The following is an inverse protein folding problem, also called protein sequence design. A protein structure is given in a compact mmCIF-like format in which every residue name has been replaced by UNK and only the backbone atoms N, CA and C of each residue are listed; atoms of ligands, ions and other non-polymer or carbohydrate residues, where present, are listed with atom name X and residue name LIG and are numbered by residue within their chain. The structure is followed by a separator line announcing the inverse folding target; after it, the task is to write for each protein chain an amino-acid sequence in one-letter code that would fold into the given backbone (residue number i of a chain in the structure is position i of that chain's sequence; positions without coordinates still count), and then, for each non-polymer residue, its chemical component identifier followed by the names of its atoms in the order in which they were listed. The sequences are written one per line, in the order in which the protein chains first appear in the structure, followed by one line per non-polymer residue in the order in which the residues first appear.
data_IF_353246403732
#
_entry.id   IF_353246403732
#
_cell.length_a   1.000
_cell.length_b   1.000
_cell.length_c   1.000
_cell.angle_alpha   90.00
_cell.angle_beta   90.00
_cell.angle_gamma   90.00
#
_symmetry.space_group_name_H-M   'P 1'
#
loop_
_entity.id
_entity.type
_entity.pdbx_description
1 polymer ?
#
# COMPACT_ATOMS: atom_id res chain seq x y z
N UNK A 1 -6.64 57.41 -1.41
CA UNK A 1 -6.96 56.71 -1.66
C UNK A 1 -5.27 55.77 -2.19
N UNK A 2 -4.00 56.27 -2.68
CA UNK A 2 -3.09 55.36 -2.58
C UNK A 2 -2.97 54.15 -1.52
N UNK A 3 -2.63 54.81 -0.44
CA UNK A 3 -2.52 53.79 1.06
C UNK A 3 -3.67 52.80 1.19
N UNK A 4 -5.01 53.31 0.59
CA UNK A 4 -5.59 51.86 0.70
C UNK A 4 -5.62 50.64 -0.38
N UNK A 5 -5.51 51.30 -1.78
CA UNK A 5 -4.97 50.23 -3.03
C UNK A 5 -3.37 49.66 -2.48
N UNK A 6 -2.53 49.89 -1.57
CA UNK A 6 -1.52 49.17 -0.83
C UNK A 6 -1.64 48.01 -0.41
N UNK A 7 -2.85 48.62 0.51
CA UNK A 7 -2.98 47.54 1.98
C UNK A 7 -4.16 46.09 1.12
N UNK A 8 -4.88 46.50 0.29
CA UNK A 8 -5.61 45.70 -0.59
C UNK A 8 -4.50 44.42 -1.41
N UNK A 9 -4.10 45.00 -2.15
CA UNK A 9 -2.51 44.31 -3.12
C UNK A 9 -2.26 43.76 -1.50
N UNK A 10 -1.67 44.14 -0.86
CA UNK A 10 -1.23 43.40 0.48
C UNK A 10 -1.86 42.07 1.08
N UNK A 11 -3.18 42.34 1.51
CA UNK A 11 -4.22 41.16 1.74
C UNK A 11 -4.45 39.91 0.83
N UNK A 12 -4.14 40.83 -1.04
CA UNK A 12 -4.42 39.72 -1.96
C UNK A 12 -3.16 38.37 -2.12
N UNK A 13 -1.99 39.36 -1.44
CA UNK A 13 -0.89 38.73 -2.04
C UNK A 13 -0.78 37.35 -0.49
N UNK A 14 -1.08 37.83 0.64
CA UNK A 14 -1.29 37.45 1.96
C UNK A 14 -1.91 36.23 1.47
N UNK A 15 -3.66 36.38 0.70
CA UNK A 15 -4.38 35.17 0.41
C UNK A 15 -4.15 34.11 -0.36
N UNK A 16 -3.22 34.88 -1.76
CA UNK A 16 -2.61 34.06 -2.24
C UNK A 16 -1.54 32.92 -1.73
N UNK A 17 -0.44 33.61 -1.15
CA UNK A 17 -0.14 32.37 -0.25
C UNK A 17 -0.61 31.41 0.38
N UNK A 18 -1.59 31.75 1.14
CA UNK A 18 -1.99 30.40 1.99
C UNK A 18 -2.86 29.30 1.12
N UNK A 19 -3.40 29.97 -0.30
CA UNK A 19 -4.25 28.70 -1.06
C UNK A 19 -3.30 27.92 -1.57
N UNK A 20 -2.06 28.32 -1.90
CA UNK A 20 -1.10 26.88 -2.48
C UNK A 20 -0.49 26.22 -1.35
N UNK A 21 -0.29 26.92 -0.11
CA UNK A 21 0.09 25.77 1.18
C UNK A 21 -1.10 24.66 1.11
N UNK A 22 -2.37 25.11 0.79
CA UNK A 22 -3.31 23.93 1.69
C UNK A 22 -3.80 22.94 0.32
N UNK A 23 -3.02 23.46 -1.16
CA UNK A 23 -2.84 22.51 -2.25
C UNK A 23 -1.90 21.43 -1.82
N UNK A 24 -1.06 21.84 -1.32
CA UNK A 24 0.60 21.38 -1.07
C UNK A 24 0.31 20.02 -0.09
N UNK A 25 -0.73 20.76 0.63
CA UNK A 25 -0.65 19.80 2.10
C UNK A 25 -1.55 18.70 1.96
N UNK A 26 -2.43 18.70 0.33
CA UNK A 26 -3.35 17.42 0.17
C UNK A 26 -2.12 16.68 -0.50
N UNK A 27 -1.25 16.82 -0.91
CA UNK A 27 0.18 15.85 -1.83
C UNK A 27 1.00 15.61 -0.78
N UNK A 28 0.82 16.21 0.51
CA UNK A 28 1.73 15.86 1.68
C UNK A 28 1.58 14.08 2.17
N UNK A 29 2.52 12.92 2.66
CA UNK A 29 2.44 11.73 2.60
C UNK A 29 2.82 10.87 1.54
N UNK A 30 2.46 9.43 2.02
CA UNK A 30 3.06 8.38 1.02
C UNK A 30 2.55 7.89 0.00
N UNK A 31 3.02 7.88 -1.26
CA UNK A 31 2.37 7.18 -2.43
C UNK A 31 2.76 6.40 -3.10
N UNK A 32 2.15 5.49 -3.50
CA UNK A 32 2.79 3.94 -4.42
C UNK A 32 1.90 3.46 -5.69
N UNK A 33 2.71 3.56 -6.66
CA UNK A 33 1.83 2.92 -8.45
C UNK A 33 1.74 1.21 -7.72
N UNK A 34 0.63 1.25 -8.13
CA UNK A 34 -0.02 -0.62 -7.42
C UNK A 34 0.03 -0.79 -8.69
N UNK A 35 1.11 -2.29 -8.54
CA UNK A 35 1.82 -3.18 -9.71
C UNK A 35 2.75 -2.26 -10.26
N UNK A 36 3.57 -1.32 -9.59
CA UNK A 36 4.78 -0.82 -10.54
C UNK A 36 5.73 -0.89 -8.99
N UNK A 37 7.25 -0.02 -9.69
CA UNK A 37 8.03 -0.08 -8.83
C UNK A 37 8.30 1.60 -8.03
N UNK A 38 7.57 2.41 -8.16
CA UNK A 38 7.40 3.51 -8.07
C UNK A 38 7.08 3.83 -6.81
N UNK A 39 7.52 4.70 -5.81
CA UNK A 39 7.24 5.15 -4.57
C UNK A 39 7.05 6.69 -4.48
N UNK A 40 6.87 7.02 -3.83
CA UNK A 40 6.55 9.06 -3.46
C UNK A 40 6.52 8.79 -2.37
N UNK A 41 7.41 9.79 -1.36
CA UNK A 41 7.11 10.32 -0.14
C UNK A 41 7.29 12.37 -0.01
N UNK A 42 5.73 12.34 -0.18
CA UNK A 42 6.08 14.06 -0.39
C UNK A 42 5.99 14.53 1.22
N UNK A 43 6.96 15.43 1.56
CA UNK A 43 6.94 16.05 2.67
C UNK A 43 7.30 17.49 2.49
N UNK A 44 6.93 18.45 3.25
CA UNK A 44 6.82 20.04 3.49
C UNK A 44 7.53 20.99 1.96
N UNK A 45 8.85 19.84 2.71
CA UNK A 45 10.25 20.77 1.68
C UNK A 45 10.73 20.18 0.54
N UNK A 46 10.45 18.79 0.65
CA UNK A 46 11.13 17.36 -0.28
C UNK A 46 10.38 16.61 -0.96
N UNK A 47 10.55 15.50 -1.74
CA UNK A 47 9.78 14.72 -2.67
C UNK A 47 10.84 13.73 -2.51
N UNK A 48 10.85 12.50 -1.56
CA UNK A 48 11.78 11.16 -2.37
C UNK A 48 10.97 10.63 -3.22
N UNK A 49 11.89 10.50 -4.49
CA UNK A 49 11.36 9.11 -5.69
C UNK A 49 12.01 7.68 -5.32
N UNK A 50 11.19 6.66 -4.80
CA UNK A 50 12.21 5.37 -5.13
C UNK A 50 11.58 5.29 -6.25
N UNK A 51 12.28 4.69 -7.10
CA UNK A 51 12.14 3.75 -8.59
C UNK A 51 13.55 2.66 -9.03
N UNK A 52 13.02 1.17 -8.91
CA UNK A 52 13.86 0.20 -9.53
C UNK A 52 14.85 0.40 -8.08
N UNK A 53 14.39 0.43 -6.68
CA UNK A 53 15.65 0.72 -6.05
C UNK A 53 16.65 1.55 -5.60
N UNK A 54 16.35 2.51 -6.51
CA UNK A 54 17.12 4.22 -7.15
C UNK A 54 16.08 4.80 -5.50
N UNK A 55 16.62 5.65 -5.15
CA UNK A 55 16.26 7.17 -4.22
C UNK A 55 16.46 8.28 -4.98
N UNK A 56 15.74 9.27 -5.19
CA UNK A 56 16.11 10.40 -5.88
C UNK A 56 15.36 11.29 -5.00
N UNK A 57 15.98 12.49 -4.00
CA UNK A 57 15.88 13.35 -3.26
C UNK A 57 15.66 14.74 -4.03
N UNK A 58 14.10 15.33 -4.30
CA UNK A 58 13.55 16.40 -5.15
C UNK A 58 13.52 17.40 -4.30
N UNK A 59 13.35 18.87 -4.76
CA UNK A 59 12.33 20.00 -3.90
C UNK A 59 11.47 19.94 -4.82
N UNK A 60 9.92 19.95 -4.33
CA UNK A 60 9.14 20.25 -5.53
C UNK A 60 8.03 21.32 -5.06
N UNK A 61 7.36 21.61 -5.68
CA UNK A 61 6.43 23.21 -6.21
C UNK A 61 5.19 22.58 -6.72
N UNK A 62 4.39 23.50 -6.32
CA UNK A 62 2.91 22.85 -7.22
C UNK A 62 2.62 24.28 -8.07
N UNK A 63 1.70 24.43 -9.08
CA UNK A 63 0.81 25.37 -9.00
C UNK A 63 -0.22 25.21 -10.18
N UNK A 64 -1.20 25.56 -9.94
CA UNK A 64 -2.29 25.22 -9.97
C UNK A 64 -2.82 23.20 -10.60
N UNK A 65 -2.45 22.94 -11.29
CA UNK A 65 -2.58 21.50 -12.41
C UNK A 65 -0.89 21.18 -12.34
N UNK A 66 0.06 22.01 -11.99
CA UNK A 66 1.49 21.52 -12.56
C UNK A 66 2.16 20.94 -10.79
N UNK A 67 3.22 20.21 -11.10
CA UNK A 67 4.20 19.67 -9.86
C UNK A 67 5.60 20.12 -10.76
N UNK A 68 6.20 20.38 -10.16
CA UNK A 68 7.81 21.10 -10.53
C UNK A 68 8.54 20.03 -9.71
N UNK A 69 9.30 19.35 -10.16
CA UNK A 69 10.23 19.00 -9.12
C UNK A 69 11.81 19.11 -9.47
N UNK A 70 12.63 19.65 -8.68
CA UNK A 70 14.06 20.11 -8.85
C UNK A 70 14.88 18.85 -8.39
N UNK A 71 15.91 18.06 -8.73
CA UNK A 71 16.56 17.12 -8.11
C UNK A 71 17.75 17.23 -7.44
N UNK A 72 17.69 17.38 -6.19
CA UNK A 72 18.63 17.81 -5.62
C UNK A 72 19.97 16.72 -5.42
N UNK A 73 19.29 15.07 -4.96
CA UNK A 73 20.11 14.10 -4.61
C UNK A 73 19.73 13.13 -5.54
N UNK A 74 20.56 12.13 -6.53
CA UNK A 74 20.30 11.56 -7.32
C UNK A 74 21.20 10.79 -8.43
N UNK A 75 20.36 10.08 -9.37
CA UNK A 75 21.62 10.34 -10.54
C UNK A 75 22.03 11.35 -11.24
N UNK A 76 22.61 12.36 -10.83
CA UNK A 76 23.12 13.26 -11.49
C UNK A 76 23.97 13.57 -13.09
N UNK A 77 23.74 12.02 -13.48
CA UNK A 77 24.33 11.76 -15.09
C UNK A 77 23.12 11.94 -16.17
N UNK A 78 22.33 12.49 -15.96
CA UNK A 78 21.70 12.97 -16.98
C UNK A 78 21.01 14.16 -17.22
N UNK A 79 22.34 15.34 -16.38
CA UNK A 79 21.86 17.19 -16.25
C UNK A 79 20.40 17.48 -16.50
N UNK A 80 19.10 16.58 -16.10
CA UNK A 80 17.92 17.24 -15.49
C UNK A 80 17.58 17.81 -14.64
N UNK A 81 18.18 19.30 -14.05
CA UNK A 81 17.82 19.63 -13.09
C UNK A 81 16.06 19.61 -12.48
N UNK A 82 15.62 20.16 -13.71
CA UNK A 82 13.75 20.78 -13.12
C UNK A 82 12.81 19.66 -14.23
N UNK A 83 11.94 19.06 -13.99
CA UNK A 83 11.10 18.23 -14.48
C UNK A 83 9.27 19.50 -14.59
N UNK A 84 8.86 18.99 -14.62
CA UNK A 84 7.21 19.72 -15.41
C UNK A 84 6.68 18.46 -15.12
N UNK A 85 5.14 18.36 -14.46
CA UNK A 85 4.05 17.60 -14.43
C UNK A 85 3.24 17.86 -14.89
N UNK A 86 1.86 17.67 -15.26
CA UNK A 86 0.49 17.77 -15.51
C UNK A 86 0.09 16.84 -13.66
N UNK A 87 -0.32 17.16 -12.85
CA UNK A 87 -0.78 16.31 -11.84
C UNK A 87 -2.45 16.72 -11.91
N UNK A 88 -3.32 15.40 -11.12
CA UNK A 88 -4.95 15.29 -10.66
C UNK A 88 -4.55 15.02 -9.56
N UNK A 89 -5.24 15.37 -8.52
CA UNK A 89 -5.94 14.27 -7.74
C UNK A 89 -7.65 13.75 -7.90
N UNK A 90 -7.70 12.31 -7.12
CA UNK A 90 -9.08 12.39 -6.71
C UNK A 90 -9.85 13.09 -6.00
N UNK A 91 -11.43 13.18 -6.20
CA UNK A 91 -12.31 13.68 -5.55
C UNK A 91 -12.02 13.21 -3.71
N UNK A 92 -11.41 12.40 -3.62
CA UNK A 92 -11.05 11.55 -2.47
C UNK A 92 -9.62 12.19 -1.58
N UNK A 93 -8.79 12.43 -2.50
CA UNK A 93 -7.65 12.92 -2.49
C UNK A 93 -7.14 11.19 -2.16
N UNK A 94 -7.28 10.15 -2.62
CA UNK A 94 -6.40 9.01 -2.29
C UNK A 94 -5.85 8.51 -3.30
N UNK A 95 -5.99 9.17 -4.53
CA UNK A 95 -5.30 8.96 -5.95
C UNK A 95 -4.93 10.13 -6.36
N UNK A 96 -3.77 9.78 -7.12
CA UNK A 96 -2.76 10.99 -7.56
C UNK A 96 -2.66 10.70 -9.12
N UNK A 97 -2.72 11.78 -10.04
CA UNK A 97 -2.27 11.17 -11.21
C UNK A 97 -1.61 11.93 -11.90
N UNK A 98 -0.34 11.97 -12.78
CA UNK A 98 0.26 12.52 -13.17
C UNK A 98 1.02 12.30 -14.71
N UNK A 99 1.28 13.19 -15.15
CA UNK A 99 1.67 12.55 -16.94
C UNK A 99 2.71 13.93 -17.36
N UNK A 100 3.71 13.78 -18.19
CA UNK A 100 4.38 15.24 -18.70
C UNK A 100 3.32 15.44 -19.79
N UNK A 101 4.02 16.72 -19.66
CA UNK A 101 3.19 17.76 -20.79
C UNK A 101 3.42 17.63 -22.29
N UNK A 102 4.18 16.81 -22.41
CA UNK A 102 4.20 15.74 -23.85
C UNK A 102 2.83 14.75 -24.07
N UNK A 103 2.61 14.13 -22.74
CA UNK A 103 2.24 12.76 -22.94
C UNK A 103 0.50 13.43 -23.27
N UNK A 104 -0.37 13.17 -23.81
CA UNK A 104 -2.06 13.12 -24.31
C UNK A 104 -2.52 12.22 -23.25
N UNK A 105 -2.51 11.22 -21.69
CA UNK A 105 -2.63 10.48 -21.34
C UNK A 105 -2.25 10.56 -20.46
N UNK A 106 -2.80 10.42 -18.98
CA UNK A 106 -2.67 10.43 -17.82
C UNK A 106 -1.65 9.13 -17.27
N UNK A 107 -0.60 8.52 -16.47
CA UNK A 107 -0.06 7.73 -16.06
C UNK A 107 -0.76 6.89 -15.47
N UNK A 108 -0.53 5.45 -14.99
CA UNK A 108 -0.88 5.02 -14.03
C UNK A 108 -1.29 5.65 -12.85
N UNK A 109 -2.34 4.67 -11.82
CA UNK A 109 -2.74 5.85 -10.79
C UNK A 109 -1.79 5.48 -9.80
N UNK A 110 -1.79 6.63 -8.98
CA UNK A 110 -0.70 6.05 -8.08
C UNK A 110 -1.29 6.70 -6.63
N UNK A 111 -1.71 5.37 -5.54
CA UNK A 111 -2.56 5.61 -4.58
C UNK A 111 -1.85 5.99 -3.09
N UNK A 112 -2.83 6.78 -2.63
CA UNK A 112 -1.94 7.04 -1.01
C UNK A 112 -1.95 6.03 -0.13
N UNK A 113 -0.66 6.03 0.54
CA UNK A 113 -0.69 4.85 1.50
C UNK A 113 -0.51 4.98 2.81
N UNK A 114 -1.42 4.79 3.76
CA UNK A 114 -1.64 5.31 5.16
C UNK A 114 -0.68 4.27 6.29
N UNK A 115 -0.05 2.75 6.16
CA UNK A 115 0.70 2.67 6.69
C UNK A 115 1.17 1.23 5.95
N UNK A 116 1.77 0.12 6.21
CA UNK A 116 2.41 -1.03 5.99
C UNK A 116 1.31 -1.96 5.16
N UNK A 117 0.36 -2.32 6.29
CA UNK A 117 -1.14 -3.03 5.97
C UNK A 117 -1.75 -2.51 4.94
N UNK A 118 -1.80 -1.26 4.56
CA UNK A 118 -2.74 -0.47 3.91
C UNK A 118 -1.80 -0.79 2.44
N UNK A 119 -0.76 -0.52 2.76
CA UNK A 119 0.06 -1.04 1.36
C UNK A 119 -0.12 -1.96 0.70
N UNK A 120 -0.45 -3.15 1.58
CA UNK A 120 -0.12 -4.54 1.18
C UNK A 120 -1.69 -4.78 0.90
N UNK A 121 -2.49 -4.17 1.27
CA UNK A 121 -3.68 -4.76 0.96
C UNK A 121 -3.52 -4.11 -0.58
N UNK A 122 -3.39 -3.00 -0.69
CA UNK A 122 -4.13 -2.35 -1.95
C UNK A 122 -3.46 -2.77 -3.33
N UNK A 123 -1.96 -3.41 -2.92
CA UNK A 123 -1.07 -4.46 -3.95
C UNK A 123 -2.21 -5.70 -4.50
N UNK A 124 -2.71 -5.91 -3.24
CA UNK A 124 -3.23 -7.45 -3.53
C UNK A 124 -5.03 -6.80 -4.20
N UNK A 125 -5.71 -5.47 -4.25
CA UNK A 125 -6.16 -4.98 -4.27
C UNK A 125 -7.69 -5.45 -3.55
N UNK A 126 -7.62 -5.81 -2.23
CA UNK A 126 -8.53 -6.41 -1.30
C UNK A 126 -8.37 -4.96 -0.32
N UNK A 127 -9.72 -5.42 0.62
CA UNK A 127 -9.95 -4.54 1.71
C UNK A 127 -10.26 -5.79 2.81
N UNK A 128 -9.63 -5.65 4.03
CA UNK A 128 -9.95 -7.14 5.13
C UNK A 128 -9.35 -6.39 6.26
N UNK A 129 -10.78 -5.97 7.04
CA UNK A 129 -10.53 -5.55 8.53
C UNK A 129 -10.48 -6.72 9.48
N UNK A 130 -9.29 -7.15 10.23
CA UNK A 130 -8.84 -7.97 10.77
C UNK A 130 -9.80 -8.32 12.10
N UNK A 131 -10.35 -9.57 12.89
CA UNK A 131 -10.29 -9.67 13.71
C UNK A 131 -9.84 -9.38 14.94
N UNK A 132 -10.15 -8.87 15.98
CA UNK A 132 -9.06 -8.94 17.47
C UNK A 132 -8.95 -9.98 18.22
N UNK A 133 -7.68 -10.19 18.78
CA UNK A 133 -8.31 -11.52 20.07
C UNK A 133 -6.60 -11.17 21.10
N UNK A 134 -6.83 -11.35 22.34
CA UNK A 134 -5.43 -11.42 22.65
C UNK A 134 -4.60 -12.25 23.14
N UNK A 135 -3.70 -12.39 23.67
CA UNK A 135 -2.29 -13.41 23.55
C UNK A 135 -2.13 -13.77 22.24
N UNK A 136 -2.05 -13.36 21.84
CA UNK A 136 -0.72 -13.71 20.00
C UNK A 136 0.31 -13.95 19.95
N UNK A 137 1.25 -14.67 18.88
CA UNK A 137 2.06 -15.27 18.78
C UNK A 137 2.33 -15.11 17.44
N UNK A 138 3.97 -14.72 16.98
CA UNK A 138 4.23 -14.79 16.17
C UNK A 138 4.35 -15.96 15.05
N UNK A 139 3.96 -15.79 13.74
CA UNK A 139 3.40 -16.75 13.01
C UNK A 139 5.05 -16.91 12.16
N UNK A 140 6.40 -16.22 12.37
CA UNK A 140 7.39 -16.69 11.75
C UNK A 140 8.19 -18.18 13.01
N UNK A 141 8.01 -17.78 14.33
CA UNK A 141 8.13 -18.82 15.50
C UNK A 141 7.57 -20.01 15.11
N UNK A 142 6.93 -20.79 14.22
CA UNK A 142 6.40 -21.74 14.03
C UNK A 142 6.59 -22.72 12.58
N UNK A 143 6.95 -21.98 12.08
CA UNK A 143 7.17 -22.30 10.33
C UNK A 143 7.32 -21.26 9.17
N UNK A 144 6.90 -22.16 8.41
CA UNK A 144 7.03 -21.54 6.91
C UNK A 144 5.48 -21.84 6.38
N UNK A 145 4.58 -20.26 6.58
CA UNK A 145 3.26 -19.61 5.96
C UNK A 145 2.87 -19.54 4.58
N UNK A 146 1.97 -20.20 4.06
CA UNK A 146 1.75 -19.19 2.79
C UNK A 146 0.58 -18.42 3.19
N UNK A 147 0.62 -17.07 2.93
CA UNK A 147 -0.76 -16.05 3.44
C UNK A 147 -1.54 -15.74 2.02
N UNK A 148 -2.58 -16.40 3.23
CA UNK A 148 -3.51 -16.49 1.94
C UNK A 148 -5.25 -15.65 2.83
N UNK A 149 -5.17 -14.44 1.84
CA UNK A 149 -6.13 -13.14 2.20
C UNK A 149 -7.37 -13.69 1.49
N UNK A 150 -8.95 -13.33 2.87
CA UNK A 150 -10.21 -13.64 2.46
C UNK A 150 -10.60 -12.12 2.60
N UNK A 151 -10.77 -10.90 1.61
CA UNK A 151 -11.71 -10.33 2.06
C UNK A 151 -12.45 -9.58 1.15
N UNK A 152 -13.05 -8.16 0.18
CA UNK A 152 -13.39 -7.89 -0.57
C UNK A 152 -12.86 -7.00 -1.57
N UNK A 153 -13.68 -7.15 -2.55
CA UNK A 153 -12.92 -6.24 -3.99
C UNK A 153 -14.94 -5.83 -4.92
N UNK A 154 -14.84 -4.29 -4.68
CA UNK A 154 -15.99 -3.95 -5.40
C UNK A 154 -16.95 -4.65 -4.27
N UNK A 155 -17.15 -5.13 -3.20
CA UNK A 155 -18.15 -5.89 -2.65
C UNK A 155 -18.42 -7.21 -3.00
N UNK A 156 -17.43 -7.75 -3.62
CA UNK A 156 -17.40 -9.21 -3.67
C UNK A 156 -16.52 -9.67 -3.04
N UNK A 157 -16.90 -11.21 -2.20
CA UNK A 157 -15.95 -11.70 -1.55
C UNK A 157 -15.07 -12.42 -2.18
N UNK A 158 -13.38 -12.34 -1.98
CA UNK A 158 -12.23 -12.85 -2.59
C UNK A 158 -11.34 -13.63 -2.05
N UNK A 159 -10.34 -14.09 -2.54
CA UNK A 159 -9.26 -14.67 -2.27
C UNK A 159 -8.25 -14.84 -2.66
N UNK A 160 -7.04 -14.58 -2.01
CA UNK A 160 -5.42 -14.13 -2.50
C UNK A 160 -4.72 -15.36 -2.21
N UNK A 161 -3.44 -15.55 -2.36
CA UNK A 161 -2.34 -15.87 -1.99
C UNK A 161 -1.12 -14.19 -2.28
N UNK A 162 0.21 -14.33 -2.18
CA UNK A 162 0.93 -13.76 -2.06
C UNK A 162 1.64 -13.52 -3.65
N UNK A 163 1.15 -14.46 -4.18
CA UNK A 163 1.42 -14.70 -5.79
C UNK A 163 0.27 -13.45 -6.43
N UNK A 164 0.81 -12.65 -6.96
CA UNK A 164 0.61 -11.52 -7.96
C UNK A 164 -0.94 -12.51 -8.68
N UNK A 165 -1.10 -13.62 -9.24
CA UNK A 165 -2.18 -14.27 -9.50
C UNK A 165 -3.45 -13.77 -8.88
N UNK A 166 -4.76 -13.53 -9.42
CA UNK A 166 -5.90 -13.46 -9.03
C UNK A 166 -5.96 -14.99 -9.03
N UNK A 167 -5.78 -15.72 -7.97
CA UNK A 167 -6.81 -17.14 -7.75
C UNK A 167 -7.79 -17.01 -7.23
N UNK A 168 -9.01 -17.75 -7.20
CA UNK A 168 -9.93 -18.56 -6.70
C UNK A 168 -9.73 -19.61 -5.38
N UNK A 169 -10.10 -19.50 -4.02
CA UNK A 169 -9.92 -20.50 -3.14
C UNK A 169 -9.87 -21.55 -3.84
N UNK A 170 -10.82 -22.26 -4.83
CA UNK A 170 -10.74 -23.76 -5.17
C UNK A 170 -9.11 -23.67 -6.32
N UNK A 171 -8.59 -22.67 -6.74
CA UNK A 171 -7.05 -23.24 -7.14
C UNK A 171 -5.84 -23.04 -5.96
N UNK A 172 -6.71 -22.92 -4.51
CA UNK A 172 -5.55 -22.77 -3.78
C UNK A 172 -4.75 -23.86 -3.48
N UNK A 173 -4.71 -25.16 -3.75
CA UNK A 173 -3.93 -26.37 -3.94
C UNK A 173 -2.68 -26.12 -5.01
N UNK A 174 -3.13 -25.77 -5.87
CA UNK A 174 -1.97 -25.18 -6.85
C UNK A 174 -1.07 -24.34 -6.21
N UNK A 175 -1.37 -23.42 -5.77
CA UNK A 175 -0.76 -22.23 -5.33
C UNK A 175 0.23 -22.59 -4.22
N UNK A 176 -0.30 -23.72 -3.32
CA UNK A 176 0.19 -24.47 -2.14
C UNK A 176 1.11 -25.35 -2.53
N UNK A 177 0.90 -25.77 -3.66
CA UNK A 177 1.94 -26.96 -4.17
C UNK A 177 3.44 -26.19 -5.22
N UNK A 178 2.69 -25.18 -5.82
CA UNK A 178 4.07 -24.25 -5.99
C UNK A 178 4.98 -23.31 -5.33
N UNK A 179 4.41 -23.13 -4.25
CA UNK A 179 4.75 -22.58 -3.28
C UNK A 179 5.75 -23.24 -2.83
N UNK A 180 5.53 -24.64 -2.05
CA UNK A 180 6.56 -25.80 -1.21
C UNK A 180 7.35 -26.21 -2.60
N UNK A 181 7.08 -26.62 -3.64
CA UNK A 181 8.01 -26.75 -4.71
C UNK A 181 9.36 -25.31 -5.03
N UNK A 182 8.85 -24.07 -4.37
CA UNK A 182 9.69 -22.94 -4.34
C UNK A 182 10.88 -22.90 -3.49
N UNK A 183 9.93 -23.56 -2.39
CA UNK A 183 11.29 -23.13 -1.14
C UNK A 183 12.70 -24.37 -1.10
N UNK A 184 13.59 -23.62 -0.32
CA UNK A 184 15.25 -24.53 -1.23
C UNK A 184 15.19 -25.48 0.22
N UNK A 185 14.38 -25.46 0.84
CA UNK A 185 14.28 -26.78 2.08
C UNK A 185 13.33 -27.84 1.64
N UNK A 186 13.10 -29.28 1.97
CA UNK A 186 11.98 -30.09 2.26
C UNK A 186 11.03 -29.19 3.56
N UNK A 187 9.91 -29.30 2.96
CA UNK A 187 8.81 -28.94 4.43
C UNK A 187 7.71 -29.95 4.41
N UNK A 188 8.06 -30.39 5.36
CA UNK A 188 7.11 -31.66 5.67
C UNK A 188 5.88 -30.77 6.18
N UNK A 189 5.11 -31.70 6.21
CA UNK A 189 3.39 -30.88 6.73
C UNK A 189 3.60 -30.75 7.89
N UNK A 190 4.43 -30.77 9.00
CA UNK A 190 4.75 -30.23 10.10
C UNK A 190 5.49 -28.60 10.37
N UNK A 191 5.93 -28.21 9.20
CA UNK A 191 6.70 -26.97 9.44
C UNK A 191 5.70 -26.00 8.41
N UNK A 192 4.88 -26.63 7.24
CA UNK A 192 4.02 -25.40 6.65
C UNK A 192 2.72 -25.18 7.30
N UNK A 193 2.59 -24.40 7.06
CA UNK A 193 1.82 -23.56 7.43
C UNK A 193 0.97 -22.67 7.05
N UNK A 194 -0.90 -22.30 6.85
CA UNK A 194 -1.54 -21.29 6.08
C UNK A 194 -1.70 -20.06 6.81
N UNK A 195 -1.23 -18.80 7.15
CA UNK A 195 -1.42 -17.97 7.20
C UNK A 195 -2.58 -17.21 6.53
N UNK A 196 -4.13 -17.30 7.90
CA UNK A 196 -5.57 -16.67 7.41
C UNK A 196 -5.62 -15.59 7.54
N UNK A 197 -5.40 -14.72 6.64
CA UNK A 197 -6.36 -13.30 7.20
C UNK A 197 -7.39 -12.75 6.01
N UNK A 198 -8.40 -13.29 7.07
CA UNK A 198 -9.82 -13.70 6.89
C UNK A 198 -10.71 -11.89 7.44
N UNK A 199 -11.43 -11.27 6.94
CA UNK A 199 -12.25 -10.28 7.69
C UNK A 199 -12.92 -10.67 8.23
N UNK A 200 -13.11 -9.88 9.55
CA UNK A 200 -14.22 -9.92 10.60
C UNK A 200 -15.41 -10.35 10.15
N UNK A 201 -16.10 -9.72 9.49
CA UNK A 201 -17.42 -9.83 9.17
C UNK A 201 -18.07 -11.08 8.30
N UNK A 202 -16.83 -12.14 8.22
CA UNK A 202 -17.29 -13.57 7.35
C UNK A 202 -17.77 -14.21 8.81
N UNK A 203 -18.53 -14.73 8.64
CA UNK A 203 -19.75 -15.46 9.80
C UNK A 203 -18.94 -17.10 9.85
N UNK A 204 -19.34 -18.01 11.12
CA UNK A 204 -18.06 -18.99 11.25
C UNK A 204 -18.86 -19.95 10.30
N UNK A 205 -19.54 -20.16 9.74
CA UNK A 205 -19.76 -21.27 8.64
C UNK A 205 -19.10 -20.57 7.16
N UNK A 206 -18.78 -19.67 7.13
CA UNK A 206 -17.73 -19.32 5.63
C UNK A 206 -16.58 -19.36 6.08
N UNK A 207 -16.06 -19.47 7.15
CA UNK A 207 -14.85 -19.46 7.47
C UNK A 207 -14.43 -21.07 7.98
N UNK A 208 -15.24 -21.48 8.16
CA UNK A 208 -15.32 -23.55 8.43
C UNK A 208 -14.82 -23.89 7.30
N UNK A 209 -15.90 -23.39 5.85
CA UNK A 209 -15.80 -23.74 4.70
C UNK A 209 -14.08 -23.18 4.08
N UNK A 210 -14.15 -22.14 4.43
CA UNK A 210 -12.53 -21.91 3.76
C UNK A 210 -11.46 -22.45 4.58
N UNK A 211 -11.62 -23.02 5.43
CA UNK A 211 -11.05 -23.92 6.48
C UNK A 211 -10.56 -25.27 5.56
N UNK A 212 -11.58 -25.45 5.41
CA UNK A 212 -11.79 -27.01 4.78
C UNK A 212 -11.12 -27.13 3.35
N UNK A 213 -11.42 -25.93 2.66
CA UNK A 213 -10.70 -25.89 1.23
C UNK A 213 -9.04 -25.88 1.38
N UNK A 214 -8.47 -25.11 2.55
CA UNK A 214 -7.30 -25.06 3.03
C UNK A 214 -6.89 -26.87 3.60
N UNK A 215 -7.62 -27.03 4.27
CA UNK A 215 -7.56 -29.03 4.74
C UNK A 215 -7.24 -29.88 3.64
N UNK A 216 -8.15 -29.44 2.62
CA UNK A 216 -8.18 -30.80 1.53
C UNK A 216 -6.56 -30.51 0.35
N UNK A 217 -5.69 -29.45 1.10
CA UNK A 217 -4.33 -29.57 0.17
C UNK A 217 -3.64 -31.01 0.40
N UNK A 218 -3.84 -31.34 1.47
CA UNK A 218 -3.09 -32.20 2.94
C UNK A 218 -2.55 -31.65 4.28
N UNK A 219 -2.71 -30.16 3.90
CA UNK A 219 -1.86 -29.36 5.44
C UNK A 219 -2.85 -28.66 5.89
N UNK A 220 -3.15 -29.29 7.53
CA UNK A 220 -3.72 -28.92 8.83
C UNK A 220 -3.63 -27.91 9.32
N UNK A 221 -2.36 -27.25 9.28
CA UNK A 221 -2.44 -26.17 10.30
C UNK A 221 -2.51 -24.87 9.90
N UNK A 222 -3.89 -23.91 9.82
CA UNK A 222 -3.72 -23.02 9.82
C UNK A 222 -4.07 -21.84 10.89
N UNK A 223 -3.35 -20.82 10.81
CA UNK A 223 -2.87 -19.92 11.28
C UNK A 223 -3.67 -18.67 11.35
N UNK A 224 -4.89 -18.36 12.30
CA UNK A 224 -5.29 -17.12 11.99
C UNK A 224 -5.24 -15.90 12.43
N UNK A 225 -4.87 -14.92 11.69
CA UNK A 225 -4.01 -13.84 11.50
C UNK A 225 -5.20 -12.68 12.53
N UNK A 226 -4.88 -12.21 13.69
CA UNK A 226 -5.97 -11.41 13.99
C UNK A 226 -5.21 -9.57 14.71
N UNK A 227 -5.52 -9.03 14.91
CA UNK A 227 -5.14 -7.58 15.75
C UNK A 227 -5.22 -7.48 16.82
N UNK A 228 -4.49 -6.53 18.09
CA UNK A 228 -5.01 -6.16 19.65
C UNK A 228 -3.93 -5.34 19.76
N UNK A 229 -3.75 -4.77 21.18
CA UNK A 229 -3.22 -3.70 21.80
C UNK A 229 -1.31 -4.05 21.39
N UNK A 230 -1.02 -5.45 21.38
CA UNK A 230 0.11 -5.66 20.85
C UNK A 230 0.67 -5.50 19.54
N UNK A 231 -0.31 -5.72 19.03
CA UNK A 231 -0.04 -5.26 17.06
C UNK A 231 -1.29 -5.28 16.78
N UNK A 232 -0.56 -3.47 16.30
CA UNK A 232 -2.58 -2.59 15.40
C UNK A 232 -1.09 -2.62 14.16
N UNK A 233 -1.61 -3.32 12.91
CA UNK A 233 -1.46 -3.28 11.79
C UNK A 233 -1.86 -1.63 11.05
N UNK A 234 -2.40 -0.82 11.94
CA UNK A 234 -2.60 0.04 10.92
C UNK A 234 -1.52 1.09 11.43
N UNK A 235 -0.96 0.92 12.27
CA UNK A 235 -0.13 1.80 13.21
C UNK A 235 1.33 1.40 12.72
N UNK A 236 1.72 0.62 12.08
CA UNK A 236 2.93 0.05 10.86
C UNK A 236 3.53 1.11 10.27
N UNK A 237 4.44 1.42 10.41
CA UNK A 237 4.89 2.33 9.47
C UNK A 237 4.54 1.73 7.73
N UNK A 238 4.73 3.01 7.01
CA UNK A 238 4.59 1.99 5.66
C UNK A 238 5.92 1.13 4.67
N UNK A 239 6.66 1.53 5.70
CA UNK A 239 8.04 1.08 5.61
C UNK A 239 8.61 -0.25 5.79
N UNK A 240 7.97 -0.34 7.40
CA UNK A 240 8.39 -1.59 8.17
C UNK A 240 8.02 -2.94 7.70
N UNK A 241 8.49 -3.73 7.63
CA UNK A 241 8.32 -5.63 7.44
C UNK A 241 6.90 -5.78 8.00
N UNK A 242 5.70 -6.31 7.21
CA UNK A 242 4.83 -6.68 7.87
C UNK A 242 4.89 -8.15 8.74
N UNK A 243 4.89 -8.29 10.14
CA UNK A 243 4.88 -9.05 10.61
C UNK A 243 3.62 -9.98 11.54
N UNK A 244 3.36 -11.46 10.68
CA UNK A 244 1.60 -11.35 11.35
C UNK A 244 1.91 -12.38 12.95
N UNK A 245 0.96 -12.02 13.54
CA UNK A 245 0.51 -12.35 14.61
C UNK A 245 -1.04 -13.16 14.87
N UNK A 246 -1.19 -14.35 15.09
CA UNK A 246 -2.53 -14.83 15.36
C UNK A 246 -2.41 -16.00 16.45
N UNK A 247 -3.36 -17.01 15.98
CA UNK A 247 -3.33 -18.59 16.70
C UNK A 247 -3.40 -19.53 15.95
N UNK A 248 -3.34 -20.54 16.51
CA UNK A 248 -3.68 -21.81 15.58
C UNK A 248 -4.93 -22.23 15.79
N UNK A 249 -5.96 -23.02 14.96
CA UNK A 249 -7.53 -23.23 15.26
C UNK A 249 -7.68 -24.47 14.34
#
# INVERSE_FOLDING_TARGET
MKTIYRIIILVLILQSCSSFDKEKDKLIGNWSVINGLNEFEFYQDSLIVNEWGMSYINKWEIDSSKLYLETIKGLDSFGIKTKEFDYRLSKNLDTLFIKKPTDSVFGPSILRIKNAYDYYLKRLQLTIDLPSKNNLILSKEKGIGLDVYVGFRNGKLMAKTDSDKTRGLDEIKYETIAFIASQETELDSINFQFNLLIDKSLNNQKIDSIKNILISTGYKRIFRVYTNDQVDYEKIDWKDELNWYGKYE
#
